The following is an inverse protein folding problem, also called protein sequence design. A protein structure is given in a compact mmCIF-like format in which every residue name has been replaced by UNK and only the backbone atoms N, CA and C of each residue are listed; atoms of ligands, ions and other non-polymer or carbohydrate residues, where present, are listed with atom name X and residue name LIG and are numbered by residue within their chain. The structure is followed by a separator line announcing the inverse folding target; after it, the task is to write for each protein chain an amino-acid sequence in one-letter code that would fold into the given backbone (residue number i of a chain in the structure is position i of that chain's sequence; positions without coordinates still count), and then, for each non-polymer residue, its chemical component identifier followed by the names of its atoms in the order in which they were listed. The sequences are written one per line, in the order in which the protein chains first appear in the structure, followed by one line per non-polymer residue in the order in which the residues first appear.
data_IF_745232099686
#
_entry.id   IF_745232099686
#
_cell.length_a   1.000
_cell.length_b   1.000
_cell.length_c   1.000
_cell.angle_alpha   90.00
_cell.angle_beta   90.00
_cell.angle_gamma   90.00
#
_symmetry.space_group_name_H-M   'P 1'
#
loop_
_entity.id
_entity.type
_entity.pdbx_description
1 polymer ?
#
# COMPACT_ATOMS: atom_id res chain seq x y z
N UNK A 1 -24.25 -0.86 14.93
CA UNK A 1 -23.83 -1.45 14.28
C UNK A 1 -23.19 -1.14 12.98
N UNK A 2 -23.75 -0.30 12.87
CA UNK A 2 -22.94 1.10 11.83
C UNK A 2 -21.40 1.76 12.21
N UNK A 3 -22.21 1.93 13.18
CA UNK A 3 -20.67 2.94 14.17
C UNK A 3 -19.18 1.89 14.84
N UNK A 4 -19.49 0.57 14.64
CA UNK A 4 -18.60 -0.61 14.71
C UNK A 4 -18.05 -0.36 13.40
N UNK A 5 -18.49 -0.55 12.47
CA UNK A 5 -17.98 -1.25 11.33
C UNK A 5 -16.86 0.42 10.50
N UNK A 6 -17.83 1.07 10.89
CA UNK A 6 -17.20 2.95 10.45
C UNK A 6 -15.35 2.60 11.77
N UNK A 7 -15.88 2.79 12.82
CA UNK A 7 -14.64 2.52 13.54
C UNK A 7 -13.24 1.41 12.98
N UNK A 8 -13.99 0.44 12.77
CA UNK A 8 -12.62 -0.58 12.37
C UNK A 8 -12.31 -0.11 10.71
N UNK A 9 -12.94 0.32 9.61
CA UNK A 9 -12.54 0.63 8.55
C UNK A 9 -12.03 2.23 8.92
N UNK A 10 -12.62 2.82 9.82
CA UNK A 10 -11.39 3.98 9.71
C UNK A 10 -10.31 3.75 10.83
N UNK A 11 -10.19 3.35 11.64
CA UNK A 11 -8.73 2.64 12.10
C UNK A 11 -7.67 2.07 10.81
N UNK A 12 -8.55 1.09 10.33
CA UNK A 12 -7.71 0.43 9.23
C UNK A 12 -6.97 1.35 8.32
N UNK A 13 -8.09 2.50 7.70
CA UNK A 13 -7.79 3.17 6.84
C UNK A 13 -6.50 4.24 7.50
N UNK A 14 -6.92 4.76 8.69
CA UNK A 14 -5.88 5.60 9.05
C UNK A 14 -4.35 4.63 9.60
N UNK A 15 -4.50 3.71 10.32
CA UNK A 15 -3.12 3.15 9.66
C UNK A 15 -2.57 2.80 8.86
N UNK A 16 -3.10 2.77 7.91
CA UNK A 16 -2.02 2.75 6.35
C UNK A 16 -2.23 3.98 5.98
N UNK A 17 -3.08 5.07 6.19
CA UNK A 17 -2.06 6.21 6.11
C UNK A 17 -1.41 6.96 7.00
N UNK A 18 -0.98 6.31 7.93
CA UNK A 18 -0.35 6.74 8.93
C UNK A 18 1.09 6.26 8.30
N UNK A 19 0.79 5.00 8.08
CA UNK A 19 2.55 4.66 7.70
C UNK A 19 2.77 4.80 6.80
N UNK A 20 1.98 5.41 5.65
CA UNK A 20 2.50 6.30 4.53
C UNK A 20 3.28 7.42 4.68
N UNK A 21 2.59 8.21 5.42
CA UNK A 21 3.13 9.46 5.89
C UNK A 21 4.48 9.35 6.89
N UNK A 22 4.56 8.45 7.57
CA UNK A 22 5.64 8.02 8.04
C UNK A 22 6.51 7.52 7.29
N UNK A 23 6.46 6.93 6.10
CA UNK A 23 7.64 6.38 4.83
C UNK A 23 8.14 7.90 4.47
N UNK A 24 7.36 8.83 4.01
CA UNK A 24 7.73 10.09 3.60
C UNK A 24 8.48 11.16 4.30
N UNK A 25 8.04 10.82 5.61
CA UNK A 25 9.11 11.28 6.90
C UNK A 25 10.17 11.22 6.82
N UNK A 26 10.50 9.98 7.27
CA UNK A 26 11.65 9.74 6.70
C UNK A 26 12.85 9.42 5.68
N UNK A 27 12.18 9.61 4.71
CA UNK A 27 12.89 9.65 3.49
C UNK A 27 12.99 11.36 3.16
N UNK A 28 12.15 12.31 3.81
CA UNK A 28 12.39 13.70 3.66
C UNK A 28 13.80 14.02 5.06
N UNK A 29 13.51 13.15 6.26
CA UNK A 29 14.48 13.16 7.78
C UNK A 29 15.69 13.28 7.27
N UNK A 30 16.15 12.09 6.05
CA UNK A 30 17.46 12.18 5.40
C UNK A 30 17.64 12.35 4.47
N UNK A 31 17.16 12.95 3.38
CA UNK A 31 17.26 13.62 2.33
C UNK A 31 17.01 15.17 2.53
N UNK A 32 16.44 15.55 3.00
CA UNK A 32 15.91 17.10 3.07
C UNK A 32 14.83 17.48 1.76
N UNK A 33 14.58 16.50 0.96
CA UNK A 33 13.90 16.45 -0.33
C UNK A 33 12.64 15.32 -0.29
N UNK A 34 11.38 16.63 -0.24
CA UNK A 34 10.08 15.55 -1.23
C UNK A 34 10.54 14.55 -2.00
N UNK A 35 10.08 13.64 -2.06
CA UNK A 35 10.07 12.36 -3.16
C UNK A 35 8.78 12.36 -3.32
N UNK A 36 8.13 12.62 -4.57
CA UNK A 36 7.07 12.48 -5.49
C UNK A 36 6.55 11.11 -5.80
N UNK A 37 8.13 10.61 -6.01
CA UNK A 37 8.03 8.97 -6.93
C UNK A 37 7.29 7.80 -5.73
N UNK A 38 7.42 8.28 -4.61
CA UNK A 38 7.12 7.26 -3.41
C UNK A 38 5.46 7.15 -3.35
N UNK A 39 4.60 8.72 -3.81
CA UNK A 39 3.25 8.10 -4.19
C UNK A 39 3.46 7.21 -5.08
N UNK A 40 3.85 6.94 -6.53
CA UNK A 40 3.86 6.11 -7.83
C UNK A 40 4.19 4.97 -7.18
N UNK A 41 5.29 4.64 -6.36
CA UNK A 41 5.70 3.21 -5.83
C UNK A 41 4.49 2.72 -4.88
N UNK A 42 3.72 3.61 -4.39
CA UNK A 42 2.72 2.93 -3.57
C UNK A 42 1.41 2.64 -4.82
N UNK A 43 1.31 2.73 -5.77
CA UNK A 43 0.19 3.03 -6.68
C UNK A 43 0.66 1.63 -7.68
N UNK A 44 1.88 1.08 -7.56
CA UNK A 44 2.30 -0.09 -8.20
C UNK A 44 2.08 -1.08 -7.53
N UNK A 45 1.84 -1.05 -5.96
CA UNK A 45 1.68 -2.29 -5.34
C UNK A 45 -0.33 -2.63 -5.78
N UNK A 46 -0.83 -1.68 -5.56
CA UNK A 46 -2.19 -1.81 -5.72
C UNK A 46 -2.40 -2.40 -6.90
N UNK A 47 -1.91 -1.78 -7.85
CA UNK A 47 -2.19 -2.18 -9.54
C UNK A 47 -1.34 -3.99 -9.84
N UNK A 48 -0.40 -3.88 -9.39
CA UNK A 48 -0.12 -5.34 -9.35
C UNK A 48 -1.50 -6.27 -8.59
N UNK A 49 -1.72 -6.11 -7.54
CA UNK A 49 -2.33 -7.00 -6.86
C UNK A 49 -3.38 -7.02 -7.66
N UNK A 50 -4.44 -5.48 -8.34
CA UNK A 50 -5.31 -5.32 -9.19
C UNK A 50 -4.91 -7.00 -10.41
N UNK A 51 -4.16 -6.53 -10.93
CA UNK A 51 -3.41 -7.60 -12.14
C UNK A 51 -3.67 -8.91 -12.33
N UNK A 52 -2.83 -9.33 -10.65
CA UNK A 52 -3.26 -10.89 -10.82
C UNK A 52 -4.22 -11.46 -10.17
N UNK A 53 -5.20 -10.25 -9.30
CA UNK A 53 -6.76 -10.84 -8.49
C UNK A 53 -7.87 -11.03 -9.75
N UNK A 54 -7.74 -9.87 -10.72
CA UNK A 54 -8.80 -9.35 -11.56
C UNK A 54 -8.63 -9.57 -12.55
N UNK A 55 -7.65 -9.11 -13.10
CA UNK A 55 -6.82 -9.19 -14.60
C UNK A 55 -6.86 -10.59 -15.05
N UNK A 56 -5.68 -11.37 -13.78
CA UNK A 56 -5.12 -12.53 -14.03
C UNK A 56 -6.26 -14.16 -13.49
N UNK A 57 -6.99 -13.45 -12.70
CA UNK A 57 -8.05 -14.46 -12.34
C UNK A 57 -7.23 -15.37 -11.06
N UNK A 58 -6.14 -14.60 -10.26
CA UNK A 58 -5.53 -16.06 -9.34
C UNK A 58 -6.50 -15.40 -8.09
N UNK A 59 -6.44 -16.89 -7.11
CA UNK A 59 -6.73 -17.09 -6.25
C UNK A 59 -6.10 -15.38 -5.26
N UNK A 60 -7.06 -14.73 -4.66
CA UNK A 60 -6.79 -13.64 -3.59
C UNK A 60 -5.16 -13.92 -2.67
N UNK A 61 -5.13 -14.80 -2.03
CA UNK A 61 -3.99 -15.11 -1.49
C UNK A 61 -2.43 -14.99 -2.16
N UNK A 62 -3.13 -15.93 -3.32
CA UNK A 62 -1.73 -15.91 -4.26
C UNK A 62 -1.51 -14.88 -5.03
N UNK A 63 -2.71 -13.81 -5.58
CA UNK A 63 -2.14 -12.54 -6.01
C UNK A 63 -1.81 -11.63 -5.27
N UNK A 64 -2.18 -11.96 -3.67
CA UNK A 64 -1.34 -10.77 -2.88
C UNK A 64 0.25 -11.12 -2.28
N UNK A 65 0.63 -12.68 -2.38
CA UNK A 65 1.86 -12.80 -1.96
C UNK A 65 2.56 -12.05 -3.06
N UNK A 66 2.34 -12.84 -4.41
CA UNK A 66 3.23 -12.32 -5.23
C UNK A 66 3.15 -11.20 -6.07
N UNK A 67 2.26 -10.07 -5.83
CA UNK A 67 2.44 -8.30 -5.66
C UNK A 67 3.29 -7.74 -4.54
N UNK A 68 3.01 -8.60 -3.30
CA UNK A 68 4.26 -7.89 -2.16
C UNK A 68 5.88 -8.43 -2.63
N UNK A 69 5.88 -9.97 -3.66
CA UNK A 69 7.02 -9.96 -3.57
C UNK A 69 7.81 -9.22 -4.91
N UNK A 70 7.14 -8.89 -5.75
CA UNK A 70 7.44 -7.94 -6.41
C UNK A 70 7.93 -6.44 -6.19
N UNK A 71 7.28 -5.96 -4.80
CA UNK A 71 6.91 -5.06 -4.44
C UNK A 71 8.50 -4.89 -3.73
N UNK A 72 8.35 -5.96 -2.95
CA UNK A 72 9.37 -6.19 -1.88
C UNK A 72 10.96 -5.90 -2.84
N UNK A 73 10.70 -6.64 -4.29
CA UNK A 73 11.93 -6.50 -4.97
C UNK A 73 12.00 -5.24 -5.92
N UNK A 74 11.10 -4.35 -6.03
CA UNK A 74 11.73 -3.47 -6.39
C UNK A 74 12.14 -2.66 -5.59
N UNK A 75 11.91 -2.36 -4.18
CA UNK A 75 12.41 -1.51 -3.35
C UNK A 75 11.06 -0.35 -2.54
#
# INVERSE_FOLDING_TARGET
MLLTSALISGLGLGSMYGLMALGFYITYAVSATVNFAQGSSMMLGAVLTYTFSQTLGWPWPLALTAALALCALYG
#
